data_IF_344811128545
#
_entry.id   IF_344811128545
#
_cell.length_a   1.000
_cell.length_b   1.000
_cell.length_c   1.000
_cell.angle_alpha   90.00
_cell.angle_beta   90.00
_cell.angle_gamma   90.00
#
_symmetry.space_group_name_H-M   'P 1'
#
loop_
_entity.id
_entity.type
_entity.pdbx_description
1 polymer ?
#
# COMPACT_ATOMS: atom_id res chain seq x y z
N UNK A 1 21.35 5.57 -28.58
CA UNK A 1 21.35 5.82 -27.08
C UNK A 1 20.23 7.06 -26.54
N UNK A 2 19.88 7.89 -26.48
CA UNK A 2 18.56 8.93 -25.90
C UNK A 2 17.31 8.54 -25.88
N UNK A 3 16.92 7.75 -26.78
CA UNK A 3 15.82 7.89 -27.63
C UNK A 3 15.04 6.72 -27.15
N UNK A 4 16.08 5.60 -26.73
CA UNK A 4 15.56 4.38 -25.92
C UNK A 4 15.07 4.81 -24.42
N UNK A 5 15.67 5.40 -23.34
CA UNK A 5 16.09 5.99 -22.51
C UNK A 5 14.48 6.74 -22.30
N UNK A 6 13.99 7.27 -22.93
CA UNK A 6 12.69 8.44 -22.92
C UNK A 6 11.46 6.93 -23.06
N UNK A 7 11.41 6.09 -23.99
CA UNK A 7 10.36 5.49 -24.25
C UNK A 7 10.22 4.45 -23.14
N UNK A 8 11.15 4.34 -21.89
CA UNK A 8 11.15 3.01 -20.76
C UNK A 8 10.60 4.15 -19.74
N UNK A 9 10.72 5.07 -19.94
CA UNK A 9 9.84 6.45 -18.78
C UNK A 9 8.37 6.44 -19.00
N UNK A 10 8.40 6.71 -20.23
CA UNK A 10 6.91 6.91 -20.43
C UNK A 10 6.31 5.54 -20.26
N UNK A 11 6.52 4.00 -20.73
CA UNK A 11 5.83 3.33 -20.19
C UNK A 11 5.62 2.69 -18.70
N UNK A 12 6.38 3.23 -17.89
CA UNK A 12 6.27 3.10 -16.12
C UNK A 12 5.55 4.11 -15.75
N UNK A 13 4.98 5.44 -16.26
CA UNK A 13 4.11 6.75 -16.12
C UNK A 13 2.46 5.76 -16.77
N UNK A 14 2.55 5.67 -18.07
CA UNK A 14 1.45 5.08 -18.37
C UNK A 14 0.84 3.65 -18.02
N UNK A 15 1.94 2.67 -17.28
CA UNK A 15 1.25 1.31 -16.69
C UNK A 15 1.42 2.06 -15.26
N UNK A 16 2.01 3.09 -14.19
CA UNK A 16 1.40 3.77 -13.45
C UNK A 16 0.28 3.84 -13.30
N UNK A 17 -0.62 4.82 -14.04
CA UNK A 17 -1.93 4.99 -14.28
C UNK A 17 -2.51 4.35 -14.43
N UNK A 18 -2.31 3.91 -14.91
CA UNK A 18 -3.43 1.97 -15.55
C UNK A 18 -3.17 1.49 -14.33
N UNK A 19 -2.34 1.07 -13.56
CA UNK A 19 -2.65 0.15 -12.35
C UNK A 19 -3.34 1.23 -11.07
N UNK A 20 -2.69 2.79 -11.01
CA UNK A 20 -4.09 3.71 -10.29
C UNK A 20 -5.22 3.78 -10.49
N UNK A 21 -5.58 3.96 -11.39
CA UNK A 21 -6.76 4.10 -12.17
C UNK A 21 -7.63 2.32 -11.37
N UNK A 22 -7.03 1.25 -12.21
CA UNK A 22 -7.74 0.06 -11.25
C UNK A 22 -8.00 0.06 -9.80
N UNK A 23 -6.72 0.51 -8.91
CA UNK A 23 -6.91 0.40 -7.48
C UNK A 23 -8.01 1.42 -7.39
N UNK A 24 -8.10 2.94 -8.18
CA UNK A 24 -9.68 3.95 -8.08
C UNK A 24 -10.57 3.06 -8.48
N UNK A 25 -11.43 2.40 -9.12
CA UNK A 25 -12.29 1.58 -9.16
C UNK A 25 -12.19 0.20 -8.42
N UNK A 26 -11.44 -0.58 -7.82
CA UNK A 26 -11.40 -1.19 -6.70
C UNK A 26 -12.20 -0.46 -5.44
N UNK A 27 -11.48 0.88 -5.24
CA UNK A 27 -11.44 1.60 -3.71
C UNK A 27 -13.04 1.88 -3.74
N UNK A 28 -13.98 1.71 -5.24
CA UNK A 28 -15.55 1.49 -4.71
C UNK A 28 -16.20 0.54 -4.08
N UNK A 29 -15.32 -0.46 -4.61
CA UNK A 29 -15.71 -1.83 -3.83
C UNK A 29 -15.17 -2.28 -2.81
N UNK A 30 -14.23 -1.54 -2.17
CA UNK A 30 -13.42 -1.16 -0.47
C UNK A 30 -14.73 -0.71 -0.01
N UNK A 31 -15.42 0.05 -0.37
CA UNK A 31 -16.31 1.25 0.54
C UNK A 31 -17.72 0.20 0.35
N UNK A 32 -17.89 -0.95 0.10
CA UNK A 32 -18.85 -1.36 0.36
C UNK A 32 -18.75 -2.58 1.20
N UNK A 33 -17.32 -2.88 1.80
CA UNK A 33 -16.93 -4.14 2.70
C UNK A 33 -17.21 -3.19 4.03
N UNK A 34 -18.34 -3.40 4.85
CA UNK A 34 -18.65 -2.63 5.53
C UNK A 34 -18.20 -3.02 7.10
N UNK A 35 -16.80 -3.39 7.40
CA UNK A 35 -16.00 -3.93 8.35
C UNK A 35 -14.68 -3.02 8.43
N UNK A 36 -14.21 -2.61 7.34
CA UNK A 36 -13.26 -1.61 7.53
C UNK A 36 -12.76 -0.90 8.80
N UNK A 37 -11.65 -1.44 9.32
CA UNK A 37 -11.35 -0.85 10.53
C UNK A 37 -11.38 1.07 9.90
N UNK A 38 -12.02 1.68 10.95
CA UNK A 38 -11.65 3.34 10.37
C UNK A 38 -9.75 3.84 10.72
N UNK A 39 -9.50 3.64 9.70
CA UNK A 39 -8.06 4.48 9.52
C UNK A 39 -8.61 5.54 8.65
N UNK A 40 -6.97 6.78 8.88
CA UNK A 40 -7.19 7.55 7.83
C UNK A 40 -6.47 7.50 6.78
N UNK A 41 -5.36 6.40 6.62
CA UNK A 41 -4.69 5.97 6.10
C UNK A 41 -4.72 4.57 5.72
N UNK A 42 -4.62 3.98 4.12
CA UNK A 42 -4.55 2.18 3.96
C UNK A 42 -3.13 2.02 2.80
N UNK A 43 -2.08 1.34 3.71
CA UNK A 43 -1.41 1.19 2.73
C UNK A 43 -1.42 -0.56 2.69
N UNK A 44 -1.30 -0.95 1.48
CA UNK A 44 -1.44 -1.91 1.17
C UNK A 44 -0.32 -2.75 0.32
N UNK A 45 0.34 -3.73 0.45
CA UNK A 45 1.40 -4.66 -0.12
C UNK A 45 1.29 -5.43 -1.60
N UNK A 46 1.80 -5.12 -2.38
CA UNK A 46 1.35 -6.24 -3.62
C UNK A 46 1.48 -7.37 -3.46
N UNK A 47 0.26 -8.10 -3.40
CA UNK A 47 0.81 -9.80 -3.76
C UNK A 47 1.51 -10.40 -4.08
N UNK A 48 1.79 -11.55 -4.57
CA UNK A 48 3.21 -12.41 -5.14
C UNK A 48 4.66 -11.81 -4.97
N UNK A 49 5.10 -11.40 -3.92
CA UNK A 49 6.10 -11.12 -3.56
C UNK A 49 6.72 -12.63 -2.27
N UNK A 50 8.00 -12.51 -2.17
CA UNK A 50 8.10 -13.90 -1.43
C UNK A 50 8.13 -13.47 -0.16
N UNK A 51 7.27 -13.91 0.76
CA UNK A 51 6.64 -14.02 1.69
C UNK A 51 7.68 -13.39 3.23
N UNK A 52 8.96 -13.73 3.43
CA UNK A 52 9.47 -13.16 4.17
C UNK A 52 9.96 -12.06 3.99
N UNK A 53 10.29 -11.78 2.69
CA UNK A 53 10.87 -10.30 2.30
C UNK A 53 9.59 -9.26 2.43
N UNK A 54 8.04 -10.03 2.24
CA UNK A 54 6.90 -8.96 2.56
C UNK A 54 7.04 -8.70 4.07
N UNK A 55 7.44 -9.86 4.86
CA UNK A 55 7.26 -9.42 6.09
C UNK A 55 8.29 -8.55 6.86
N UNK A 56 9.42 -8.58 5.95
CA UNK A 56 10.88 -7.61 6.69
C UNK A 56 10.56 -6.44 5.74
N UNK A 57 9.86 -5.96 4.58
CA UNK A 57 9.36 -4.16 4.27
C UNK A 57 8.47 -4.07 4.82
N UNK A 58 7.59 -5.05 5.36
CA UNK A 58 6.25 -4.43 6.06
C UNK A 58 6.57 -3.97 8.16
N UNK A 59 7.81 -4.90 8.78
CA UNK A 59 8.22 -4.59 9.98
C UNK A 59 8.95 -3.50 9.96
N UNK A 60 10.31 -2.88 8.21
CA UNK A 60 11.04 -2.17 8.09
C UNK A 60 10.10 -0.84 7.98
N UNK A 61 8.98 -0.66 7.72
CA UNK A 61 8.13 0.73 7.22
C UNK A 61 7.62 0.89 8.54
N UNK A 62 7.02 -0.16 9.42
CA UNK A 62 6.67 0.27 10.60
C UNK A 62 7.20 1.21 11.60
N UNK A 63 8.25 0.39 11.59
CA UNK A 63 9.88 0.77 12.65
C UNK A 63 10.37 2.07 12.31
N UNK A 64 10.48 2.46 10.74
CA UNK A 64 10.29 3.95 10.60
C UNK A 64 8.63 4.87 10.59
N UNK A 65 8.07 4.00 10.69
CA UNK A 65 6.80 5.18 11.26
C UNK A 65 6.72 5.45 12.48
N UNK A 66 7.24 4.42 13.21
CA UNK A 66 6.86 4.69 14.88
C UNK A 66 7.97 5.25 15.44
N UNK A 67 9.35 5.34 14.94
CA UNK A 67 10.82 6.10 14.68
C UNK A 67 10.21 7.63 14.60
N UNK A 68 9.44 7.99 13.80
CA UNK A 68 9.34 9.61 13.12
C UNK A 68 7.94 9.97 13.69
N UNK A 69 7.41 9.52 13.97
CA UNK A 69 5.60 9.61 14.24
C UNK A 69 5.19 8.53 15.31
N UNK A 70 5.49 8.40 16.21
CA UNK A 70 5.49 7.96 17.24
C UNK A 70 3.86 7.42 18.03
N UNK A 71 3.28 9.23 17.77
CA UNK A 71 1.60 9.11 17.99
C UNK A 71 0.56 8.63 16.65
N UNK A 72 1.09 7.81 15.68
CA UNK A 72 0.24 7.57 14.67
C UNK A 72 0.09 6.13 15.01
N UNK A 73 -1.27 5.82 15.23
CA UNK A 73 -1.80 4.18 15.18
C UNK A 73 -1.38 3.80 13.99
N UNK A 74 -1.09 2.18 14.01
CA UNK A 74 -0.71 0.98 13.14
C UNK A 74 -1.44 0.00 13.71
N UNK A 75 -2.59 -0.15 12.98
CA UNK A 75 -2.63 -1.85 12.72
C UNK A 75 -2.47 -2.81 11.77
N UNK A 76 -1.69 -3.89 11.40
CA UNK A 76 -1.35 -4.72 10.99
C UNK A 76 -1.89 -5.93 10.33
N UNK A 77 -2.74 -6.11 9.29
CA UNK A 77 -2.94 -7.34 8.95
C UNK A 77 -2.57 -8.02 7.80
N UNK A 78 -2.71 -9.13 7.52
CA UNK A 78 -2.35 -10.09 6.64
C UNK A 78 -3.82 -10.96 5.78
N UNK A 79 -4.38 -10.06 4.87
CA UNK A 79 -5.35 -10.98 3.90
C UNK A 79 -4.90 -11.84 3.24
N UNK A 80 -5.28 -13.18 4.21
CA UNK A 80 -5.49 -14.74 3.56
C UNK A 80 -5.94 -14.84 1.78
N UNK A 81 -6.99 -14.33 1.72
CA UNK A 81 -7.39 -14.08 0.58
C UNK A 81 -6.86 -13.59 -0.77
N UNK A 82 -6.36 -12.66 -0.24
CA UNK A 82 -5.69 -11.73 -1.58
C UNK A 82 -3.99 -11.90 -1.34
N UNK A 83 -3.79 -12.44 -0.38
CA UNK A 83 -2.22 -13.19 0.30
C UNK A 83 -1.47 -11.69 0.45
N UNK A 84 -2.04 -10.52 1.18
CA UNK A 84 -1.30 -8.79 0.76
C UNK A 84 -1.14 -8.36 2.20
N UNK A 85 -0.78 -8.23 2.40
CA UNK A 85 0.15 -7.17 4.08
C UNK A 85 -0.96 -5.99 4.09
N UNK A 86 -1.09 -5.24 4.52
CA UNK A 86 -1.79 -3.93 4.97
C UNK A 86 -1.96 -3.17 6.06
N UNK A 87 -1.42 -1.96 6.33
CA UNK A 87 -0.96 -1.10 7.13
C UNK A 87 -2.47 -0.29 7.57
N UNK A 88 -3.05 0.06 8.42
CA UNK A 88 -4.16 0.57 8.76
C UNK A 88 -4.02 2.18 9.87
N UNK A 89 -3.58 2.95 9.14
CA UNK A 89 -2.81 4.18 10.06
C UNK A 89 -4.35 4.96 10.57
N UNK A 90 -3.93 5.57 11.37
CA UNK A 90 -5.19 6.82 11.75
C UNK A 90 -4.13 7.56 13.00
N UNK A 91 -4.40 8.70 12.35
CA UNK A 91 -3.46 9.61 13.31
C UNK A 91 -4.54 10.21 14.56
N UNK A 92 -3.66 10.03 15.66
CA UNK A 92 -4.13 10.74 17.11
C UNK A 92 -4.28 11.79 17.46
N UNK A 93 -3.78 12.94 16.55
CA UNK A 93 -3.81 14.40 16.54
C UNK A 93 -5.43 14.63 16.95
N UNK A 94 -5.29 15.10 17.82
CA UNK A 94 -6.21 16.05 18.70
C UNK A 94 -6.42 17.54 18.62
#
# INVERSE_FOLDING_TARGET
PLHSMRVRVGSLIQDGIVKGQRFALSSDLWRYATTTAHCDLLVTFKPNQNEQEIKQLVAWLVDIIKTNEPQLKIEIRHHKLKDCYALYLTAGYK
#
